data_IF_809606054651
#
_entry.id   IF_809606054651
#
_cell.length_a   1.000
_cell.length_b   1.000
_cell.length_c   1.000
_cell.angle_alpha   90.00
_cell.angle_beta   90.00
_cell.angle_gamma   90.00
#
_symmetry.space_group_name_H-M   'P 1'
#
loop_
_entity.id
_entity.type
_entity.pdbx_description
1 polymer ?
#
# COMPACT_ATOMS: atom_id res chain seq x y z
N UNK A 1 -8.83 -12.56 -11.05
CA UNK A 1 -7.85 -12.71 -10.08
C UNK A 1 -8.38 -11.19 -9.23
N UNK A 2 -9.41 -10.86 -8.24
CA UNK A 2 -9.69 -10.37 -7.95
C UNK A 2 -8.49 -9.39 -6.49
N UNK A 3 -6.99 -9.19 -7.01
CA UNK A 3 -6.05 -8.67 -6.16
C UNK A 3 -6.76 -7.27 -5.36
N UNK A 4 -7.34 -7.34 -4.39
CA UNK A 4 -7.70 -6.25 -4.20
C UNK A 4 -6.37 -5.37 -3.32
N UNK A 5 -5.93 -4.28 -3.79
CA UNK A 5 -4.35 -3.87 -3.12
C UNK A 5 -4.50 -3.73 -1.89
N UNK A 6 -5.72 -2.83 -1.03
CA UNK A 6 -5.75 -2.74 0.67
C UNK A 6 -6.20 -4.01 1.34
N UNK A 7 -7.18 -5.17 0.70
CA UNK A 7 -6.68 -6.52 1.33
C UNK A 7 -5.01 -7.38 1.36
N UNK A 8 -4.73 -6.73 0.65
CA UNK A 8 -2.81 -7.82 0.42
C UNK A 8 -2.43 -6.52 1.59
N UNK A 9 -2.48 -5.71 1.24
CA UNK A 9 -1.55 -4.91 2.58
C UNK A 9 -1.72 -4.67 3.65
N UNK A 10 -3.60 -4.35 4.13
CA UNK A 10 -3.40 -4.72 5.51
C UNK A 10 -3.21 -6.04 6.03
N UNK A 11 -2.81 -6.98 5.72
CA UNK A 11 -2.38 -8.21 6.70
C UNK A 11 -1.00 -7.90 6.30
N UNK A 12 0.09 -6.97 5.88
CA UNK A 12 0.88 -6.44 5.64
C UNK A 12 2.06 -6.42 6.85
N UNK A 13 3.28 -7.12 7.24
CA UNK A 13 4.27 -7.03 8.19
C UNK A 13 5.22 -6.28 7.67
N UNK A 14 5.77 -5.17 8.15
CA UNK A 14 7.21 -4.62 7.78
C UNK A 14 7.97 -5.71 6.60
N UNK A 15 8.05 -7.08 7.70
CA UNK A 15 8.74 -8.04 6.83
C UNK A 15 8.43 -8.85 6.18
N UNK A 16 7.06 -8.61 5.87
CA UNK A 16 6.83 -9.46 4.43
C UNK A 16 6.43 -8.52 3.23
N UNK A 17 5.97 -7.04 3.53
CA UNK A 17 5.94 -5.68 2.26
C UNK A 17 6.42 -5.78 1.54
N UNK A 18 7.88 -6.46 1.88
CA UNK A 18 8.65 -6.10 -0.04
C UNK A 18 7.88 -7.44 -0.72
N UNK A 19 7.60 -8.56 -0.36
CA UNK A 19 6.97 -9.38 -1.05
C UNK A 19 5.52 -9.12 -1.58
N UNK A 20 5.00 -8.68 -1.14
CA UNK A 20 3.79 -8.58 -0.76
C UNK A 20 3.21 -6.78 -2.01
N UNK A 21 4.16 -6.18 -1.83
CA UNK A 21 4.12 -5.28 -2.78
C UNK A 21 4.23 -5.78 -3.99
N UNK A 22 5.35 -6.38 -4.14
CA UNK A 22 6.24 -6.95 -5.18
C UNK A 22 4.83 -7.88 -6.10
N UNK A 23 4.49 -8.23 -5.94
CA UNK A 23 3.01 -9.12 -6.19
C UNK A 23 1.97 -8.56 -6.65
N UNK A 24 1.58 -6.98 -6.05
CA UNK A 24 1.14 -5.80 -6.81
C UNK A 24 1.62 -5.14 -7.49
N UNK A 25 2.75 -4.90 -7.58
CA UNK A 25 3.98 -4.33 -8.92
C UNK A 25 3.32 -5.24 -10.21
N UNK A 26 3.65 -6.19 -10.32
CA UNK A 26 3.18 -7.37 -11.24
C UNK A 26 2.03 -7.35 -12.06
N UNK A 27 0.81 -6.57 -10.99
CA UNK A 27 -0.80 -6.81 -11.67
C UNK A 27 -0.90 -5.28 -11.91
N UNK A 28 -0.65 -4.04 -11.03
CA UNK A 28 -1.16 -2.68 -10.73
C UNK A 28 0.36 -1.86 -10.85
N UNK A 29 -0.32 -0.80 -11.34
CA UNK A 29 1.01 0.64 -11.16
C UNK A 29 1.17 0.47 -10.33
N UNK A 30 2.10 1.97 -10.07
CA UNK A 30 2.36 2.56 -9.03
C UNK A 30 1.61 3.79 -8.63
N UNK A 31 0.79 4.15 -9.65
CA UNK A 31 0.20 5.20 -10.03
C UNK A 31 -1.50 4.25 -9.11
N UNK A 32 -1.47 3.49 -9.53
CA UNK A 32 -2.66 2.72 -9.00
C UNK A 32 -2.86 2.69 -7.46
N UNK A 33 -1.55 1.67 -7.00
CA UNK A 33 -1.51 1.36 -6.11
C UNK A 33 -1.58 2.79 -5.39
N UNK A 34 -0.76 3.71 -5.13
CA UNK A 34 -0.66 5.31 -4.03
C UNK A 34 -2.41 5.77 -4.44
N UNK A 35 -2.94 5.89 -6.06
CA UNK A 35 -4.83 6.15 -5.80
C UNK A 35 -5.97 5.27 -4.93
N UNK A 36 -5.43 4.02 -5.17
CA UNK A 36 -6.50 3.10 -4.42
C UNK A 36 -6.01 2.75 -2.74
N UNK A 37 -4.84 3.29 -2.37
CA UNK A 37 -3.99 3.75 -1.02
C UNK A 37 -4.59 4.58 -0.47
N UNK A 38 -4.71 5.82 -1.22
CA UNK A 38 -4.88 7.37 -1.16
C UNK A 38 -6.83 7.28 -1.15
N UNK A 39 -7.26 6.18 -1.73
CA UNK A 39 -9.09 6.53 -1.45
C UNK A 39 -9.67 5.26 -0.31
N UNK A 40 -8.56 4.32 -0.74
CA UNK A 40 -9.60 3.05 -0.21
C UNK A 40 -9.78 3.13 1.62
N UNK A 41 -11.56 2.93 1.91
CA UNK A 41 -11.97 3.17 3.06
C UNK A 41 -11.13 2.10 3.72
N UNK A 42 -10.60 1.09 3.60
CA UNK A 42 -10.30 -0.04 4.41
C UNK A 42 -9.07 0.98 5.30
N UNK A 43 -8.74 -0.07 7.14
CA UNK A 43 -7.76 0.34 7.85
C UNK A 43 -6.35 -0.32 7.54
N UNK A 44 -5.90 0.53 6.64
CA UNK A 44 -4.54 0.20 6.41
C UNK A 44 -3.84 0.99 7.51
N UNK A 45 -2.65 0.49 8.22
CA UNK A 45 -1.91 1.20 9.14
C UNK A 45 -0.89 2.30 8.44
N UNK A 46 -1.05 3.18 8.77
CA UNK A 46 0.32 4.77 8.77
C UNK A 46 1.15 4.07 8.37
N UNK A 47 1.85 2.84 9.08
CA UNK A 47 3.46 2.27 8.86
C UNK A 47 3.61 2.21 7.24
N UNK A 48 2.42 1.22 7.00
CA UNK A 48 2.59 0.48 5.62
C UNK A 48 2.38 1.72 4.55
N UNK A 49 1.70 2.95 4.47
CA UNK A 49 1.61 4.48 3.68
C UNK A 49 2.70 4.59 3.34
N UNK A 50 3.86 4.70 4.62
CA UNK A 50 5.00 5.42 4.66
C UNK A 50 5.73 4.27 4.12
N UNK A 51 5.91 3.09 4.30
CA UNK A 51 6.78 2.04 3.59
C UNK A 51 6.68 2.00 1.81
N UNK A 52 4.95 1.88 1.90
CA UNK A 52 4.97 2.40 0.16
C UNK A 52 5.61 3.98 -0.51
N UNK A 53 5.22 4.75 0.30
CA UNK A 53 5.87 6.26 -0.03
C UNK A 53 7.05 6.15 -0.16
N UNK A 54 7.61 5.61 0.67
CA UNK A 54 9.47 5.36 0.62
C UNK A 54 9.64 4.24 -0.40
N UNK A 55 9.17 3.07 -0.91
CA UNK A 55 9.69 2.49 -1.98
C UNK A 55 9.33 3.34 -3.63
N UNK A 56 8.38 4.26 -3.10
CA UNK A 56 7.90 5.14 -4.64
C UNK A 56 8.31 6.68 -4.72
N UNK A 57 9.44 6.93 -3.68
CA UNK A 57 10.20 7.92 -3.42
C UNK A 57 9.12 9.27 -3.18
N UNK A 58 7.46 9.30 -2.95
CA UNK A 58 7.08 9.77 -3.07
C UNK A 58 6.70 10.40 -1.53
N UNK A 59 6.02 12.02 -1.46
CA UNK A 59 5.90 12.24 0.15
C UNK A 59 4.75 11.00 0.81
N UNK A 60 5.23 10.89 2.19
CA UNK A 60 4.42 10.12 3.03
C UNK A 60 3.16 10.41 3.16
N UNK A 61 2.24 9.56 3.17
CA UNK A 61 0.66 10.36 3.30
C UNK A 61 0.20 9.13 4.22
N UNK A 62 -1.23 9.76 5.15
CA UNK A 62 -1.44 8.87 6.06
C UNK A 62 -3.28 9.00 5.80
N UNK A 63 -4.06 8.08 5.91
CA UNK A 63 -5.19 7.72 6.08
C UNK A 63 -6.08 8.29 6.95
N UNK A 64 -5.30 7.31 8.41
CA UNK A 64 -5.68 7.68 9.85
C UNK A 64 -5.21 8.64 10.59
N UNK A 65 -5.19 9.92 10.65
CA UNK A 65 -4.92 10.80 11.52
C UNK A 65 -4.55 10.34 12.93
N UNK A 66 -3.80 10.92 13.64
CA UNK A 66 -3.03 10.16 14.66
C UNK A 66 -3.90 11.30 15.65
#
# INVERSE_FOLDING_TARGET
>A
MDIIIPRALVATTPATFLNDIISLEEVYTKDEIVNVLKSTRERISNKVCILVAERYQIPAFARFAI
#
